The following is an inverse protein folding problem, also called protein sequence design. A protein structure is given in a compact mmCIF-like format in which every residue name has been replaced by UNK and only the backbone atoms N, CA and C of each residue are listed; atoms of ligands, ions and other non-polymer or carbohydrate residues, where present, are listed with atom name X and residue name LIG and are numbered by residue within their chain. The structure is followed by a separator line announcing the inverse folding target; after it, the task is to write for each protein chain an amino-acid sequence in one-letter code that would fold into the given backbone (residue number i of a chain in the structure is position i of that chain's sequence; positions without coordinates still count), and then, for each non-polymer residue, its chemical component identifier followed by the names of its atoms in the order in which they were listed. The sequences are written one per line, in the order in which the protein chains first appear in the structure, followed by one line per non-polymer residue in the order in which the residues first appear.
data_IF_824320805492
#
_entry.id   IF_824320805492
#
_cell.length_a   1.000
_cell.length_b   1.000
_cell.length_c   1.000
_cell.angle_alpha   90.00
_cell.angle_beta   90.00
_cell.angle_gamma   90.00
#
_symmetry.space_group_name_H-M   'P 1'
#
loop_
_entity.id
_entity.type
_entity.pdbx_description
1 polymer ?
#
# COMPACT_ATOMS: atom_id res chain seq x y z
N UNK A 1 -39.67 19.36 -42.98
CA UNK A 1 -40.16 19.38 -42.00
C UNK A 1 -40.20 18.89 -40.89
N UNK A 2 -40.13 19.29 -39.41
CA UNK A 2 -39.42 19.46 -38.35
C UNK A 2 -38.21 18.07 -37.94
N UNK A 3 -37.42 19.03 -37.88
CA UNK A 3 -36.91 19.19 -36.29
C UNK A 3 -37.20 18.63 -35.01
N UNK A 4 -36.67 17.47 -34.61
CA UNK A 4 -36.95 17.57 -32.84
C UNK A 4 -35.99 17.65 -32.43
N UNK A 5 -35.33 18.75 -31.37
CA UNK A 5 -35.10 19.15 -30.68
C UNK A 5 -34.27 18.20 -29.97
N UNK A 6 -33.04 18.14 -29.94
CA UNK A 6 -32.19 16.87 -29.34
C UNK A 6 -31.65 17.88 -27.81
N UNK A 7 -32.85 18.07 -27.12
CA UNK A 7 -32.33 18.90 -25.90
C UNK A 7 -31.16 17.23 -25.30
N UNK A 8 -30.07 17.98 -25.22
CA UNK A 8 -28.38 17.05 -24.87
C UNK A 8 -29.11 17.15 -23.58
N UNK A 9 -28.95 16.25 -22.71
CA UNK A 9 -29.28 15.94 -21.29
C UNK A 9 -27.84 16.41 -20.29
N UNK A 10 -27.58 16.97 -19.97
CA UNK A 10 -26.21 17.49 -18.94
C UNK A 10 -25.94 15.93 -18.79
N UNK A 11 -24.45 15.66 -18.99
CA UNK A 11 -24.30 14.49 -18.74
C UNK A 11 -23.81 14.88 -17.12
N UNK A 12 -24.24 14.44 -16.06
CA UNK A 12 -23.70 14.86 -14.66
C UNK A 12 -23.19 13.67 -14.51
N UNK A 13 -21.16 13.59 -14.56
CA UNK A 13 -19.98 13.16 -14.41
C UNK A 13 -20.22 13.48 -12.80
N UNK A 14 -20.47 11.72 -12.45
CA UNK A 14 -20.83 11.89 -10.54
C UNK A 14 -19.03 12.21 -10.56
N UNK A 15 -18.81 13.29 -9.61
CA UNK A 15 -18.09 13.34 -9.11
C UNK A 15 -17.15 12.29 -8.09
N UNK A 16 -16.07 11.43 -8.70
CA UNK A 16 -15.42 10.57 -8.42
C UNK A 16 -14.51 11.15 -7.32
N UNK A 17 -14.94 10.91 -5.60
CA UNK A 17 -13.93 11.25 -5.03
C UNK A 17 -12.76 10.86 -4.75
N UNK A 18 -11.96 11.35 -4.12
CA UNK A 18 -10.33 10.03 -4.22
C UNK A 18 -10.81 9.70 -2.74
N UNK A 19 -10.03 8.44 -2.37
CA UNK A 19 -9.96 7.93 -0.96
C UNK A 19 -10.19 8.79 0.51
N UNK A 20 -9.34 9.78 0.11
CA UNK A 20 -8.65 10.76 0.83
C UNK A 20 -9.92 11.99 1.24
N UNK A 21 -10.45 12.55 -0.30
CA UNK A 21 -11.60 13.16 -0.01
C UNK A 21 -12.56 12.28 0.62
N UNK A 22 -12.95 11.05 0.61
CA UNK A 22 -14.00 10.39 0.95
C UNK A 22 -13.82 10.45 2.49
N UNK A 23 -12.45 9.65 3.29
CA UNK A 23 -12.17 9.82 4.44
C UNK A 23 -12.72 10.77 5.03
N UNK A 24 -12.56 11.99 4.34
CA UNK A 24 -12.83 13.63 5.44
C UNK A 24 -13.81 13.90 5.18
N UNK A 25 -14.75 13.47 3.98
CA UNK A 25 -16.37 13.80 3.99
C UNK A 25 -17.23 12.78 5.10
N UNK A 26 -16.40 11.57 5.43
CA UNK A 26 -17.34 10.63 6.13
C UNK A 26 -16.62 10.63 7.97
N UNK A 27 -15.62 11.85 8.06
CA UNK A 27 -15.55 12.40 8.99
C UNK A 27 -14.21 11.28 10.10
N UNK A 28 -13.15 10.52 8.89
CA UNK A 28 -12.51 9.64 9.46
C UNK A 28 -11.35 10.37 9.40
N UNK A 29 -11.07 11.32 8.53
CA UNK A 29 -9.44 12.20 8.73
C UNK A 29 -10.41 13.52 9.15
N UNK A 30 -9.43 14.55 9.16
CA UNK A 30 -10.01 16.04 9.80
C UNK A 30 -8.54 17.06 9.28
N UNK A 31 -8.40 17.88 8.23
CA UNK A 31 -7.47 18.44 7.98
C UNK A 31 -7.70 19.85 8.53
N UNK A 32 -7.17 20.62 8.95
CA UNK A 32 -7.45 21.86 9.33
C UNK A 32 -5.90 22.79 9.57
N UNK A 33 -6.25 23.81 9.88
CA UNK A 33 -5.57 25.15 9.60
C UNK A 33 -4.44 25.85 8.23
N UNK A 34 -4.35 26.78 8.38
CA UNK A 34 -3.55 27.67 7.39
C UNK A 34 -2.47 26.87 5.65
N UNK A 35 -2.26 27.09 4.87
CA UNK A 35 -1.42 26.10 4.29
C UNK A 35 0.08 26.67 5.24
N UNK A 36 1.05 25.98 5.13
CA UNK A 36 2.41 25.78 5.98
C UNK A 36 2.10 25.08 7.11
N UNK A 37 1.02 25.07 7.76
CA UNK A 37 0.68 24.90 9.19
C UNK A 37 -0.52 24.04 9.49
N UNK A 38 -0.74 23.02 8.40
CA UNK A 38 -2.12 22.52 8.38
C UNK A 38 -1.68 21.03 9.55
N UNK A 39 -2.38 20.69 9.92
CA UNK A 39 -2.51 19.19 11.34
C UNK A 39 -3.79 18.29 10.58
N UNK A 40 -3.29 16.62 10.68
CA UNK A 40 -4.43 15.81 10.29
C UNK A 40 -4.74 15.48 11.59
N UNK A 41 -6.26 14.88 11.72
CA UNK A 41 -6.58 14.61 12.85
C UNK A 41 -7.53 12.88 12.19
N UNK A 42 -6.60 11.86 12.59
CA UNK A 42 -7.10 10.72 12.33
C UNK A 42 -8.31 9.97 13.42
N UNK A 43 -9.78 9.81 13.15
CA UNK A 43 -10.78 9.70 13.90
C UNK A 43 -11.29 8.10 13.29
N UNK A 44 -10.35 7.33 14.32
CA UNK A 44 -10.77 5.30 14.63
C UNK A 44 -11.32 5.48 16.09
N UNK A 45 -10.87 4.25 16.64
CA UNK A 45 -11.14 4.16 18.44
C UNK A 45 -10.27 5.17 18.78
N UNK A 46 -9.66 5.60 18.60
CA UNK A 46 -9.28 6.83 19.42
C UNK A 46 -7.97 7.80 18.31
N UNK A 47 -8.31 9.21 18.95
CA UNK A 47 -7.98 10.08 18.09
C UNK A 47 -6.39 10.48 18.13
N UNK A 48 -5.75 10.94 16.84
CA UNK A 48 -4.47 10.96 16.66
C UNK A 48 -4.00 12.11 16.12
N UNK A 49 -3.43 12.94 16.11
CA UNK A 49 -3.40 14.46 15.58
C UNK A 49 -1.58 14.61 14.86
N UNK A 50 -1.51 14.50 13.51
CA UNK A 50 0.01 14.62 13.26
C UNK A 50 0.32 16.28 12.56
N UNK A 51 1.44 16.48 11.73
CA UNK A 51 1.62 17.60 11.33
C UNK A 51 1.52 17.03 9.85
N UNK A 52 0.46 17.57 9.39
CA UNK A 52 -0.03 17.21 7.33
C UNK A 52 1.17 18.23 6.57
N UNK A 53 1.80 18.40 7.05
CA UNK A 53 2.69 19.29 5.94
C UNK A 53 3.94 18.26 5.68
N UNK A 54 4.18 17.21 6.94
CA UNK A 54 5.42 16.51 6.44
C UNK A 54 4.91 15.50 5.01
N UNK A 55 5.63 15.55 4.56
CA UNK A 55 5.22 14.22 3.43
C UNK A 55 5.44 12.96 3.57
N UNK A 56 5.79 12.30 4.73
CA UNK A 56 5.62 10.90 4.32
C UNK A 56 4.23 11.22 5.35
N UNK A 57 3.39 11.96 6.27
CA UNK A 57 2.02 12.00 6.78
C UNK A 57 0.79 12.21 5.43
N UNK A 58 1.41 12.92 4.40
CA UNK A 58 0.82 12.98 3.50
C UNK A 58 0.79 11.74 2.54
N UNK A 59 1.51 10.88 2.71
CA UNK A 59 1.33 9.29 2.27
C UNK A 59 0.49 8.60 3.21
N UNK A 60 0.88 8.64 4.29
CA UNK A 60 0.20 7.92 5.27
C UNK A 60 -1.51 8.31 5.09
N UNK A 61 -2.22 9.28 5.33
CA UNK A 61 -3.22 9.97 5.11
C UNK A 61 -3.54 9.06 4.12
N UNK A 62 -3.17 9.34 3.11
CA UNK A 62 -3.32 8.55 1.59
C UNK A 62 -3.60 7.05 1.97
N UNK A 63 -2.96 6.51 2.20
CA UNK A 63 -3.08 4.55 2.39
C UNK A 63 -4.02 4.61 3.55
N UNK A 64 -3.93 5.50 4.73
CA UNK A 64 -5.11 5.00 5.51
C UNK A 64 -6.61 4.83 5.29
N UNK A 65 -6.59 6.12 4.08
CA UNK A 65 -8.00 6.47 3.47
C UNK A 65 -8.04 4.82 2.53
N UNK A 66 -7.28 4.37 1.67
CA UNK A 66 -7.26 3.39 0.70
C UNK A 66 -7.46 1.91 1.94
N UNK A 67 -6.92 1.81 2.66
CA UNK A 67 -7.01 0.65 3.64
C UNK A 67 -8.78 0.58 4.20
N UNK A 68 -9.54 1.42 4.22
CA UNK A 68 -11.05 1.82 4.61
C UNK A 68 -11.63 1.82 3.48
N UNK A 69 -11.41 2.17 2.53
CA UNK A 69 -12.37 2.44 0.94
C UNK A 69 -11.96 1.69 -0.14
N UNK A 70 -10.57 0.77 -0.11
CA UNK A 70 -9.85 -0.13 -1.26
C UNK A 70 -9.84 -1.42 -0.57
N UNK A 71 -9.30 -0.90 0.69
CA UNK A 71 -9.32 -2.95 1.36
C UNK A 71 -10.24 -3.34 2.13
N UNK A 72 -10.86 -2.14 2.37
CA UNK A 72 -12.53 -2.93 3.21
C UNK A 72 -12.25 -2.96 4.77
N UNK A 73 -11.00 -2.77 5.52
CA UNK A 73 -10.87 -2.79 6.58
C UNK A 73 -11.76 -1.63 7.57
N UNK A 74 -12.49 -2.11 8.87
CA UNK A 74 -13.00 -1.55 9.98
C UNK A 74 -12.03 -0.48 10.16
N UNK A 75 -12.68 1.15 10.11
CA UNK A 75 -11.67 2.32 10.32
C UNK A 75 -11.31 2.22 12.20
N UNK A 76 -12.87 1.43 13.11
CA UNK A 76 -12.35 1.06 14.52
C UNK A 76 -11.01 0.17 14.72
N UNK A 77 -10.76 -0.65 13.73
CA UNK A 77 -9.54 -1.43 13.60
C UNK A 77 -8.19 -1.04 13.24
N UNK A 78 -7.85 0.08 12.62
CA UNK A 78 -6.78 0.52 12.52
C UNK A 78 -6.61 1.71 13.41
N UNK A 79 -5.06 1.86 13.75
CA UNK A 79 -4.32 2.85 14.97
C UNK A 79 -3.20 3.30 14.28
N UNK A 80 -3.06 4.83 14.12
CA UNK A 80 -1.87 5.36 13.83
C UNK A 80 -0.83 4.98 14.73
N UNK A 81 0.42 5.49 14.64
CA UNK A 81 1.54 5.74 15.28
C UNK A 81 1.64 4.89 16.53
N UNK A 82 1.33 3.78 16.70
CA UNK A 82 1.67 2.72 17.61
C UNK A 82 2.73 2.48 18.25
N UNK A 83 2.89 2.51 19.18
CA UNK A 83 4.10 2.53 20.54
C UNK A 83 4.57 1.13 20.31
N UNK A 84 5.76 0.34 19.95
CA UNK A 84 5.86 -0.89 19.81
C UNK A 84 6.00 -1.38 21.22
N UNK A 85 5.66 -1.90 21.68
CA UNK A 85 5.57 -2.42 23.34
C UNK A 85 6.95 -2.93 23.91
N UNK A 86 7.24 -2.47 24.77
CA UNK A 86 8.77 -2.72 25.40
C UNK A 86 9.98 -2.86 24.80
N UNK A 87 9.89 -1.78 23.57
CA UNK A 87 11.15 -2.51 22.55
C UNK A 87 12.32 -0.68 23.28
N UNK A 88 12.99 -0.99 23.08
CA UNK A 88 14.66 -0.43 23.63
C UNK A 88 16.02 0.01 22.12
N UNK A 89 15.19 1.48 21.69
CA UNK A 89 14.55 2.25 22.08
C UNK A 89 13.49 2.18 21.39
N UNK A 90 12.71 3.50 21.90
CA UNK A 90 11.07 3.02 21.76
C UNK A 90 10.99 2.95 20.34
N UNK A 91 10.08 2.77 19.90
CA UNK A 91 10.02 2.65 17.91
C UNK A 91 8.64 2.59 17.97
N UNK A 92 7.98 3.18 16.60
CA UNK A 92 6.44 2.92 16.37
C UNK A 92 6.51 2.49 15.37
N UNK A 93 5.03 2.03 14.63
CA UNK A 93 4.54 1.36 13.85
C UNK A 93 3.45 2.96 13.10
N UNK A 94 3.61 3.10 12.10
CA UNK A 94 2.40 4.15 11.60
C UNK A 94 1.70 4.04 11.32
N UNK A 95 0.90 2.62 10.74
CA UNK A 95 -0.22 2.18 10.77
C UNK A 95 -0.22 0.62 11.17
N UNK A 96 -1.27 0.36 12.51
CA UNK A 96 -1.13 -0.84 13.12
C UNK A 96 -2.83 -1.39 12.42
N UNK A 97 -3.31 -2.54 11.64
CA UNK A 97 -4.34 -3.07 11.44
C UNK A 97 -4.55 -4.16 12.30
N UNK A 98 -5.94 -3.71 12.88
CA UNK A 98 -6.11 -5.15 14.02
C UNK A 98 -6.80 -6.04 13.11
N UNK A 99 -7.07 -7.55 13.78
CA UNK A 99 -8.29 -8.69 13.67
C UNK A 99 -9.19 -8.49 14.23
N UNK A 100 -9.11 -7.78 15.67
CA UNK A 100 -10.39 -7.84 16.47
C UNK A 100 -10.76 -5.98 16.64
N UNK A 101 -11.89 -6.11 17.22
CA UNK A 101 -12.24 -4.59 17.84
C UNK A 101 -11.98 -4.08 18.76
N UNK A 102 -11.08 -4.72 19.71
CA UNK A 102 -10.30 -4.48 20.90
C UNK A 102 -8.91 -3.72 20.52
N UNK A 103 -8.56 -3.82 19.22
CA UNK A 103 -7.64 -3.76 18.72
C UNK A 103 -6.14 -4.47 19.35
N UNK A 104 -6.09 -6.06 19.79
CA UNK A 104 -5.16 -6.58 20.61
C UNK A 104 -4.65 -7.69 19.67
N UNK A 105 -5.06 -8.03 18.37
CA UNK A 105 -4.07 -8.62 17.87
C UNK A 105 -4.33 -8.30 16.53
N UNK A 106 -2.33 -7.77 16.10
CA UNK A 106 -2.26 -7.18 15.06
C UNK A 106 -1.94 -8.03 14.13
N UNK A 107 -2.75 -7.52 12.62
CA UNK A 107 -2.95 -8.17 11.56
C UNK A 107 -1.80 -7.86 10.48
N UNK A 108 -1.65 -6.43 10.25
CA UNK A 108 -0.71 -5.71 9.76
C UNK A 108 -0.12 -4.46 10.15
N UNK A 109 1.24 -4.42 9.86
CA UNK A 109 2.08 -2.93 9.87
C UNK A 109 2.37 -2.40 8.84
N UNK A 110 2.03 -1.28 8.73
CA UNK A 110 2.35 -0.61 7.54
C UNK A 110 3.49 1.16 8.09
N UNK A 111 4.70 0.88 7.15
CA UNK A 111 5.77 2.57 7.41
C UNK A 111 5.76 2.50 6.20
N UNK A 112 5.33 3.96 6.35
CA UNK A 112 5.53 4.89 5.39
C UNK A 112 6.20 6.09 5.20
N UNK A 113 6.97 5.98 4.21
CA UNK A 113 8.19 6.89 3.49
C UNK A 113 7.64 7.93 2.88
N UNK A 114 8.05 9.52 2.35
CA UNK A 114 7.72 10.10 1.47
C UNK A 114 8.09 9.86 -0.19
N UNK A 115 7.27 10.09 -0.87
CA UNK A 115 7.50 9.81 -2.26
C UNK A 115 9.37 9.99 -2.69
N UNK A 116 9.90 9.30 -3.73
CA UNK A 116 11.16 9.60 -4.11
C UNK A 116 12.00 8.77 -2.84
N UNK A 117 12.01 8.42 -1.81
CA UNK A 117 12.96 7.66 -1.57
C UNK A 117 14.16 6.78 -2.31
N UNK A 118 15.49 6.53 -2.11
CA UNK A 118 16.15 5.87 -2.30
C UNK A 118 15.77 4.48 -2.30
N UNK A 119 16.37 3.71 -3.10
CA UNK A 119 16.18 1.66 -3.18
C UNK A 119 16.72 1.61 -0.97
N UNK A 120 18.04 2.00 -0.72
CA UNK A 120 18.53 2.26 0.44
C UNK A 120 17.52 1.95 1.23
N UNK A 121 17.11 3.36 1.83
CA UNK A 121 16.17 3.68 2.79
C UNK A 121 14.84 3.16 2.80
N UNK A 122 14.30 2.86 1.12
CA UNK A 122 13.04 1.61 0.84
C UNK A 122 13.24 0.17 1.96
N UNK A 123 15.08 -0.31 1.53
CA UNK A 123 14.84 -1.29 2.29
C UNK A 123 14.89 -1.36 3.47
N UNK A 124 15.48 0.29 4.28
CA UNK A 124 15.23 0.05 5.89
C UNK A 124 14.44 0.25 5.97
N UNK A 125 13.31 0.32 5.37
CA UNK A 125 11.90 0.81 6.18
C UNK A 125 11.19 -0.79 5.86
N UNK A 126 11.76 -1.94 5.09
CA UNK A 126 11.30 -3.20 5.10
C UNK A 126 11.47 -3.97 6.31
N UNK A 127 13.35 -3.58 6.69
CA UNK A 127 13.93 -3.69 7.70
C UNK A 127 13.25 -3.39 9.19
N UNK A 128 12.64 -2.44 8.97
CA UNK A 128 11.96 -1.78 10.63
C UNK A 128 10.60 -2.25 10.16
N UNK A 129 9.66 -2.24 9.48
CA UNK A 129 8.22 -2.44 9.42
C UNK A 129 8.71 -4.11 9.64
N UNK A 130 9.42 -5.30 9.26
CA UNK A 130 9.76 -6.65 9.50
C UNK A 130 10.05 -6.66 11.25
N UNK A 131 10.64 -6.33 11.82
CA UNK A 131 11.11 -5.73 13.04
C UNK A 131 9.92 -5.55 13.82
N UNK A 132 9.10 -4.45 13.35
CA UNK A 132 7.81 -4.13 14.15
C UNK A 132 7.17 -5.53 14.40
N UNK A 133 6.39 -6.24 12.97
CA UNK A 133 6.05 -7.25 12.41
C UNK A 133 5.94 -8.18 13.44
N UNK A 134 7.46 -9.11 13.56
CA UNK A 134 7.65 -9.94 14.46
C UNK A 134 8.30 -9.59 15.79
N UNK A 135 7.73 -8.52 16.05
CA UNK A 135 8.16 -8.54 17.44
C UNK A 135 7.13 -9.54 18.46
N UNK A 136 7.03 -9.98 19.28
CA UNK A 136 6.73 -11.06 19.80
C UNK A 136 5.39 -10.12 21.20
N UNK A 137 5.50 -9.04 20.86
CA UNK A 137 4.26 -8.27 21.90
C UNK A 137 3.48 -7.33 20.61
N UNK A 138 3.95 -7.29 19.34
CA UNK A 138 3.30 -6.67 18.32
C UNK A 138 2.85 -7.50 17.04
N UNK A 139 2.92 -8.80 17.30
CA UNK A 139 3.27 -9.60 15.91
C UNK A 139 1.81 -9.60 14.96
N UNK A 140 2.38 -9.64 14.03
CA UNK A 140 1.52 -9.38 12.54
C UNK A 140 1.68 -10.23 11.65
N UNK A 141 0.98 -10.64 10.93
CA UNK A 141 0.62 -11.60 9.75
C UNK A 141 1.55 -10.84 8.53
N UNK A 142 1.19 -9.78 8.06
CA UNK A 142 1.89 -9.04 6.85
C UNK A 142 2.42 -7.76 7.21
N UNK A 143 3.17 -7.25 6.38
CA UNK A 143 4.05 -5.79 6.49
C UNK A 143 3.75 -5.14 5.18
N UNK A 144 3.69 -4.06 5.67
CA UNK A 144 3.33 -2.98 3.85
C UNK A 144 4.26 -1.65 4.12
N UNK A 145 4.80 -1.70 3.33
CA UNK A 145 6.09 -0.70 2.97
C UNK A 145 5.23 0.39 1.88
N UNK A 146 5.28 1.46 2.25
CA UNK A 146 4.47 2.68 1.49
C UNK A 146 5.33 3.66 1.17
N UNK A 147 5.95 4.29 -0.30
CA UNK A 147 6.19 4.94 -0.48
C UNK A 147 5.96 5.89 -1.75
N UNK A 148 4.91 6.73 -1.66
CA UNK A 148 4.32 7.37 -2.21
C UNK A 148 3.70 6.37 -3.37
N UNK A 149 3.38 6.00 -5.05
CA UNK A 149 3.02 5.10 -5.86
C UNK A 149 3.98 3.68 -5.53
N UNK A 150 5.41 3.52 -4.86
CA UNK A 150 6.00 2.56 -4.68
C UNK A 150 5.45 1.40 -3.04
N UNK A 151 5.39 0.08 -3.35
CA UNK A 151 4.61 -0.44 -2.71
C UNK A 151 5.01 -1.92 -2.62
N UNK A 152 5.11 -2.06 -1.50
CA UNK A 152 5.44 -3.86 -0.74
C UNK A 152 5.04 -4.48 0.31
N UNK A 153 4.49 -5.62 -0.04
CA UNK A 153 4.16 -6.25 0.73
C UNK A 153 4.39 -7.65 0.82
N UNK A 154 4.41 -7.95 2.25
CA UNK A 154 4.95 -9.32 3.07
C UNK A 154 4.03 -10.14 3.42
N UNK A 155 4.59 -11.36 3.75
CA UNK A 155 3.83 -12.43 4.51
C UNK A 155 4.94 -12.73 5.40
N UNK A 156 4.84 -12.43 6.77
CA UNK A 156 5.46 -12.52 8.04
C UNK A 156 5.11 -13.24 8.89
N UNK A 157 4.05 -14.14 8.31
CA UNK A 157 3.40 -15.01 9.57
C UNK A 157 4.22 -16.69 9.65
N UNK A 158 3.95 -17.23 10.28
CA UNK A 158 4.72 -18.93 10.63
C UNK A 158 5.13 -19.02 9.49
N UNK A 159 4.28 -19.20 8.58
CA UNK A 159 4.49 -20.01 6.90
C UNK A 159 5.52 -19.74 6.88
N UNK A 160 6.40 -18.73 6.52
CA UNK A 160 7.72 -18.25 5.73
C UNK A 160 8.86 -18.57 6.88
N UNK A 161 9.36 -19.52 6.90
CA UNK A 161 11.37 -18.89 7.89
C UNK A 161 11.83 -17.44 7.90
N UNK A 162 11.97 -17.26 8.48
CA UNK A 162 13.01 -15.87 9.07
C UNK A 162 14.27 -15.60 7.64
N UNK A 163 14.13 -16.26 6.64
CA UNK A 163 15.40 -16.65 5.71
C UNK A 163 14.93 -16.11 4.38
N UNK A 164 13.62 -16.64 4.16
CA UNK A 164 12.46 -16.47 3.18
C UNK A 164 11.89 -15.18 2.36
N UNK A 165 12.56 -14.21 2.98
CA UNK A 165 11.71 -13.11 2.82
C UNK A 165 11.53 -12.50 0.87
N UNK A 166 12.39 -13.08 0.69
CA UNK A 166 12.32 -12.74 -0.88
C UNK A 166 11.49 -14.05 -1.62
N UNK A 167 10.50 -14.84 -0.91
CA UNK A 167 9.92 -15.65 -1.26
C UNK A 167 8.05 -15.33 -0.83
N UNK A 168 8.36 -14.51 0.33
CA UNK A 168 6.75 -14.27 0.73
C UNK A 168 6.44 -12.37 0.63
N UNK A 169 6.71 -12.74 -0.73
CA UNK A 169 6.06 -11.19 -1.39
C UNK A 169 4.51 -11.23 -2.20
N UNK A 170 4.25 -10.50 -1.33
CA UNK A 170 2.75 -10.55 -2.43
C UNK A 170 2.25 -9.75 -3.09
N UNK A 171 1.18 -9.79 -4.13
CA UNK A 171 1.00 -9.03 -4.97
C UNK A 171 0.23 -7.71 -4.07
N UNK A 172 -0.21 -7.70 -2.88
CA UNK A 172 -1.35 -6.79 -2.48
C UNK A 172 -1.70 -7.33 -1.12
N UNK A 173 -2.02 -6.26 -0.03
CA UNK A 173 -2.63 -6.49 1.02
C UNK A 173 -3.92 -7.65 0.83
N UNK A 174 -4.40 -8.23 1.72
CA UNK A 174 -5.54 -9.27 1.36
C UNK A 174 -6.59 -8.33 2.22
N UNK A 175 -7.87 -8.22 0.79
CA UNK A 175 -8.98 -7.44 1.37
C UNK A 175 -9.44 -7.94 2.84
N UNK A 176 -10.28 -6.80 3.37
CA UNK A 176 -11.32 -7.44 4.53
C UNK A 176 -10.75 -8.79 4.95
N UNK A 177 -9.57 -9.16 5.52
CA UNK A 177 -8.84 -9.94 6.01
C UNK A 177 -9.43 -11.35 5.17
N UNK A 178 -9.51 -11.22 4.10
CA UNK A 178 -9.61 -12.24 2.96
C UNK A 178 -8.03 -12.87 2.94
N UNK A 179 -8.19 -13.81 1.78
CA UNK A 179 -7.07 -14.84 1.53
C UNK A 179 -6.15 -13.68 0.45
N UNK A 180 -4.95 -13.20 0.42
CA UNK A 180 -4.12 -12.84 -0.27
C UNK A 180 -4.10 -12.78 -1.89
N UNK A 181 -4.51 -11.75 -2.54
CA UNK A 181 -4.51 -11.83 -3.65
C UNK A 181 -3.54 -12.65 -4.59
N UNK A 182 -4.31 -14.16 -5.20
CA UNK A 182 -3.57 -14.15 -6.27
C UNK A 182 -3.53 -13.50 -7.41
N UNK A 183 -2.06 -13.57 -8.51
CA UNK A 183 -2.04 -12.69 -8.99
C UNK A 183 -3.10 -12.73 -10.48
N UNK A 184 -4.81 -12.69 -10.34
CA UNK A 184 -5.46 -13.25 -11.26
C UNK A 184 -5.72 -11.66 -11.59
N UNK A 185 -5.96 -11.33 -13.21
CA UNK A 185 -6.83 -9.88 -14.01
C UNK A 185 -8.19 -10.71 -14.02
N UNK A 186 -9.02 -9.63 -13.53
CA UNK A 186 -10.18 -9.92 -14.34
C UNK A 186 -11.09 -8.96 -15.02
N UNK A 187 -11.15 -9.02 -16.67
CA UNK A 187 -11.58 -8.07 -17.47
C UNK A 187 -12.88 -7.52 -16.57
N UNK A 188 -12.85 -6.02 -16.74
CA UNK A 188 -13.26 -5.09 -16.41
C UNK A 188 -13.95 -4.66 -15.00
N UNK A 189 -12.92 -5.29 -14.31
CA UNK A 189 -12.93 -5.36 -12.71
C UNK A 189 -11.05 -3.61 -12.18
N UNK A 190 -11.17 -3.47 -11.05
CA UNK A 190 -9.48 -2.84 -10.96
C UNK A 190 -8.89 -3.54 -11.16
N UNK A 191 -9.05 -4.96 -11.28
CA UNK A 191 -7.71 -6.04 -10.85
C UNK A 191 -7.43 -5.98 -12.81
N UNK A 192 -8.12 -5.37 -13.54
CA UNK A 192 -8.16 -5.66 -15.34
C UNK A 192 -6.34 -5.38 -15.72
N UNK A 193 -6.02 -5.99 -16.86
CA UNK A 193 -5.39 -5.73 -17.69
C UNK A 193 -5.50 -4.12 -18.32
N UNK A 194 -4.45 -3.10 -17.73
CA UNK A 194 -4.56 -2.14 -17.99
C UNK A 194 -3.63 -1.53 -19.27
N UNK A 195 -4.11 -1.03 -20.66
CA UNK A 195 -3.62 -0.17 -21.42
C UNK A 195 -1.91 0.11 -20.71
N UNK A 196 -0.91 0.23 -20.96
CA UNK A 196 0.45 1.28 -21.00
C UNK A 196 0.89 1.63 -22.11
N UNK A 197 1.50 2.72 -21.73
CA UNK A 197 2.22 3.15 -22.64
C UNK A 197 3.71 2.25 -23.42
N UNK A 198 3.95 2.94 -24.45
CA UNK A 198 4.78 1.98 -24.73
C UNK A 198 6.52 2.17 -23.82
N UNK A 199 6.74 3.62 -23.19
CA UNK A 199 7.45 3.90 -22.64
C UNK A 199 7.76 2.81 -21.34
N UNK A 200 6.66 2.90 -20.80
CA UNK A 200 6.24 2.54 -19.12
C UNK A 200 6.57 1.06 -19.53
N UNK A 201 6.01 0.16 -20.46
CA UNK A 201 6.08 -0.93 -20.84
C UNK A 201 7.88 -1.49 -20.62
N UNK A 202 8.17 -0.46 -21.82
CA UNK A 202 10.01 -0.89 -21.79
C UNK A 202 10.53 -0.58 -20.50
N UNK A 203 10.19 0.78 -19.56
CA UNK A 203 10.70 0.65 -18.74
C UNK A 203 10.63 -0.33 -17.48
N UNK A 204 9.16 -0.77 -17.49
CA UNK A 204 8.74 -1.77 -16.54
C UNK A 204 9.61 -3.56 -16.84
N UNK A 205 10.16 -3.91 -18.18
CA UNK A 205 10.79 -4.57 -18.75
C UNK A 205 12.32 -4.52 -18.39
N UNK A 206 12.87 -3.29 -18.53
CA UNK A 206 14.09 -2.96 -17.79
C UNK A 206 14.68 -3.20 -16.88
N UNK A 207 13.47 -2.98 -15.26
CA UNK A 207 13.51 -3.04 -14.46
C UNK A 207 13.30 -4.18 -14.34
N UNK A 208 12.66 -5.08 -14.34
CA UNK A 208 12.13 -6.31 -14.22
C UNK A 208 13.70 -7.27 -15.00
N UNK A 209 14.52 -6.89 -15.70
CA UNK A 209 15.70 -7.45 -16.49
C UNK A 209 16.57 -7.07 -15.22
N UNK A 210 17.26 -5.92 -14.53
CA UNK A 210 18.05 -5.49 -14.01
C UNK A 210 17.42 -6.21 -12.39
N UNK A 211 16.40 -6.40 -12.07
CA UNK A 211 16.71 -6.96 -11.00
C UNK A 211 16.83 -8.59 -11.16
N UNK A 212 16.68 -9.65 -12.01
CA UNK A 212 16.53 -10.56 -11.97
C UNK A 212 18.51 -10.63 -12.99
N UNK A 213 19.37 -9.85 -12.68
CA UNK A 213 20.60 -9.70 -13.41
C UNK A 213 21.18 -9.36 -12.12
N UNK A 214 20.73 -9.03 -11.04
CA UNK A 214 20.42 -8.86 -9.67
C UNK A 214 22.41 -8.27 -8.83
N UNK A 215 22.93 -7.32 -10.17
CA UNK A 215 24.18 -6.83 -10.17
C UNK A 215 25.19 -7.92 -10.54
N UNK A 216 25.03 -8.95 -11.16
CA UNK A 216 25.94 -9.92 -11.90
C UNK A 216 25.83 -10.96 -11.59
N UNK A 217 24.66 -11.86 -11.03
CA UNK A 217 24.36 -12.42 -10.62
C UNK A 217 24.15 -13.81 -11.94
N UNK A 218 23.57 -13.30 -12.76
CA UNK A 218 23.01 -14.17 -13.67
C UNK A 218 23.75 -13.51 -14.65
N UNK A 219 24.38 -14.07 -16.23
CA UNK A 219 24.66 -13.14 -17.31
C UNK A 219 23.51 -12.10 -17.74
N UNK A 220 23.62 -11.37 -18.40
CA UNK A 220 22.24 -10.08 -19.27
C UNK A 220 21.62 -10.82 -19.86
N UNK A 221 21.87 -12.03 -21.22
CA UNK A 221 21.17 -12.67 -21.97
C UNK A 221 20.21 -13.93 -20.76
N UNK A 222 20.97 -14.32 -19.62
CA UNK A 222 20.32 -15.67 -18.84
C UNK A 222 19.08 -14.57 -18.22
N UNK A 223 19.62 -13.29 -18.03
CA UNK A 223 18.37 -12.88 -17.01
C UNK A 223 17.00 -12.66 -18.06
N UNK A 224 17.65 -12.15 -19.55
CA UNK A 224 16.81 -11.95 -20.27
C UNK A 224 15.24 -13.23 -20.55
N UNK A 225 16.08 -14.45 -20.82
CA UNK A 225 15.47 -15.42 -21.17
C UNK A 225 14.72 -16.07 -19.72
N UNK A 226 15.15 -15.56 -18.81
CA UNK A 226 14.31 -15.95 -17.00
C UNK A 226 12.96 -14.66 -17.32
N UNK A 227 13.37 -13.82 -17.74
CA UNK A 227 12.30 -12.65 -17.66
C UNK A 227 11.22 -13.19 -18.87
N UNK A 228 11.56 -13.43 -19.99
CA UNK A 228 11.08 -14.14 -21.09
C UNK A 228 9.68 -15.57 -21.02
N UNK A 229 10.51 -16.46 -20.04
CA UNK A 229 9.87 -17.36 -19.35
C UNK A 229 8.90 -17.05 -18.42
N UNK A 230 8.73 -15.79 -17.65
CA UNK A 230 8.11 -15.25 -16.15
C UNK A 230 6.82 -14.53 -17.39
N UNK A 231 7.11 -13.82 -18.51
CA UNK A 231 6.15 -13.36 -19.32
C UNK A 231 5.24 -14.72 -19.90
N UNK A 232 5.79 -15.79 -20.58
CA UNK A 232 4.79 -16.70 -21.04
C UNK A 232 4.43 -17.74 -19.46
N UNK A 233 4.96 -17.98 -18.93
CA UNK A 233 3.91 -18.48 -17.89
C UNK A 233 2.78 -17.80 -17.41
N UNK A 234 2.96 -16.27 -17.25
CA UNK A 234 1.75 -15.42 -17.08
C UNK A 234 0.67 -15.00 -18.30
N UNK A 235 1.53 -15.58 -19.33
CA UNK A 235 0.01 -15.42 -20.57
C UNK A 235 -0.60 -16.67 -21.12
N UNK A 236 -0.01 -17.89 -20.92
CA UNK A 236 -0.56 -19.02 -20.86
C UNK A 236 -1.62 -19.08 -19.67
#
# INVERSE_FOLDING_TARGET
MFDKNDVAKPAFEPVSFTPLQRAQKDGYINITGVEGKKKIEYITSEKHVENYEDPEEKVRAEFFAELIYKYEYPANRIKVEVVVPDRLPTDRADIVIFSDDDCKRPYAIVECKKEGVTDAEFNQAIEQGVGNATWVKLRADYVVIIAGGTRRVLDVSDKYGAFEREQNILADLPRAYGKPQEFRFYKGTDNDIKPVSREDLIAAIKKCHQTLWGGGRLSPPTAFGELCKLIFVKIS
#
